data_IF_580617276862
#
_entry.id   IF_580617276862
#
_cell.length_a   1.000
_cell.length_b   1.000
_cell.length_c   1.000
_cell.angle_alpha   90.00
_cell.angle_beta   90.00
_cell.angle_gamma   90.00
#
_symmetry.space_group_name_H-M   'P 1'
#
loop_
_entity.id
_entity.type
_entity.pdbx_description
1 polymer ?
#
# COMPACT_ATOMS: atom_id res chain seq x y z
N UNK A 1 -24.46 -15.28 -10.08
CA UNK A 1 -24.10 -14.68 -9.87
C UNK A 1 -23.66 -14.61 -10.07
N UNK A 2 -23.58 -14.69 -9.56
CA UNK A 2 -22.77 -14.13 -9.80
C UNK A 2 -22.43 -14.20 -9.69
N UNK A 3 -21.94 -13.66 -9.57
CA UNK A 3 -21.64 -13.82 -9.51
C UNK A 3 -20.95 -13.37 -9.63
N UNK A 4 -20.77 -13.36 -9.55
CA UNK A 4 -20.26 -12.88 -10.06
C UNK A 4 -19.66 -12.53 -9.32
N UNK A 5 -19.41 -12.70 -9.19
CA UNK A 5 -18.60 -12.10 -9.12
C UNK A 5 -18.01 -12.17 -8.69
N UNK A 6 -17.74 -12.15 -8.10
CA UNK A 6 -17.42 -12.14 -8.01
C UNK A 6 -17.03 -12.45 -7.85
N UNK A 7 -16.67 -12.33 -8.24
CA UNK A 7 -15.89 -12.09 -8.03
C UNK A 7 -15.34 -11.50 -8.62
N UNK A 8 -15.38 -11.41 -8.83
CA UNK A 8 -14.70 -11.30 -9.13
C UNK A 8 -13.99 -10.48 -8.85
N UNK A 9 -13.56 -10.30 -8.42
CA UNK A 9 -13.34 -9.34 -8.00
C UNK A 9 -12.63 -9.56 -7.43
N UNK A 10 -12.27 -10.08 -7.07
CA UNK A 10 -11.48 -10.43 -6.30
C UNK A 10 -10.83 -10.62 -6.60
N UNK A 11 -11.37 -11.53 -6.84
CA UNK A 11 -10.65 -11.61 -7.34
C UNK A 11 -9.62 -11.70 -7.87
N UNK A 12 -8.75 -10.78 -7.43
CA UNK A 12 -8.62 -10.19 -7.51
C UNK A 12 -7.71 -10.23 -7.05
N UNK A 13 -7.97 -10.68 -6.78
CA UNK A 13 -7.29 -10.65 -6.12
C UNK A 13 -7.17 -10.97 -5.84
N UNK A 14 -7.14 -11.45 -6.42
CA UNK A 14 -6.93 -11.60 -6.20
C UNK A 14 -6.01 -12.19 -5.34
N UNK A 15 -6.59 -12.56 -5.66
CA UNK A 15 -5.51 -12.27 -4.28
C UNK A 15 -3.85 -12.71 -4.79
N UNK A 16 -4.25 -12.80 -5.34
CA UNK A 16 -2.74 -12.65 -5.86
C UNK A 16 -1.91 -12.24 -4.68
N UNK A 17 -1.15 -13.25 -4.51
CA UNK A 17 0.11 -12.90 -3.81
C UNK A 17 0.97 -11.69 -4.14
N UNK A 18 0.91 -10.41 -3.76
CA UNK A 18 0.91 -9.30 -4.49
C UNK A 18 2.84 -8.97 -3.40
N UNK A 19 3.90 -9.09 -4.34
CA UNK A 19 4.87 -8.53 -4.02
C UNK A 19 5.50 -6.54 -3.19
N UNK A 20 4.22 -6.41 -3.93
CA UNK A 20 4.12 -4.72 -3.72
C UNK A 20 2.57 -4.05 -3.50
N UNK A 21 2.56 -2.68 -2.77
CA UNK A 21 1.05 -2.27 -3.07
C UNK A 21 1.03 -1.27 -3.88
N UNK A 22 0.03 -0.54 -4.57
CA UNK A 22 -0.27 0.57 -5.00
C UNK A 22 -0.36 1.55 -3.85
N UNK A 23 -0.26 2.66 -4.34
CA UNK A 23 -0.30 3.63 -3.03
C UNK A 23 -1.57 3.22 -2.21
N UNK A 24 -2.63 3.17 -3.31
CA UNK A 24 -3.81 2.89 -2.50
C UNK A 24 -4.47 2.12 -1.66
N UNK A 25 -3.37 0.47 -2.88
CA UNK A 25 -4.01 -0.48 -1.43
C UNK A 25 -2.85 0.03 -0.18
N UNK A 26 -1.79 0.03 -0.42
CA UNK A 26 -1.04 0.58 0.67
C UNK A 26 -1.80 1.23 1.94
N UNK A 27 -2.41 1.92 1.09
CA UNK A 27 -3.05 2.98 2.47
C UNK A 27 -4.90 2.21 2.96
N UNK A 28 -5.11 1.51 2.25
CA UNK A 28 -6.24 0.54 2.93
C UNK A 28 -5.61 -0.46 3.87
N UNK A 29 -4.29 -0.86 3.16
CA UNK A 29 -3.61 -2.11 4.58
C UNK A 29 -3.40 -2.11 5.71
N UNK A 30 -3.07 0.01 5.33
CA UNK A 30 -2.54 0.07 7.30
C UNK A 30 -3.18 0.73 7.21
N UNK A 31 -4.18 1.60 7.18
CA UNK A 31 -5.49 2.41 7.53
C UNK A 31 -5.64 3.75 7.14
N UNK A 32 -4.61 4.45 6.81
CA UNK A 32 -4.43 5.87 6.63
C UNK A 32 -5.19 5.94 5.58
N UNK A 33 -5.88 7.33 5.48
CA UNK A 33 -6.48 7.90 4.34
C UNK A 33 -5.21 8.56 3.38
N UNK A 34 -6.13 8.44 1.95
CA UNK A 34 -4.56 9.00 1.38
C UNK A 34 -4.46 10.41 1.52
N UNK A 35 -5.48 11.45 2.01
CA UNK A 35 -4.60 12.83 2.41
C UNK A 35 -3.41 12.32 3.30
N UNK A 36 -4.19 11.56 4.05
CA UNK A 36 -2.70 11.64 5.21
C UNK A 36 -1.61 11.15 4.70
N UNK A 37 -1.96 10.15 3.81
CA UNK A 37 -0.18 9.08 3.16
C UNK A 37 0.56 10.43 2.27
N UNK A 38 -0.36 11.47 1.84
CA UNK A 38 0.65 12.41 1.03
C UNK A 38 0.95 13.58 2.26
N UNK A 39 0.52 13.51 3.08
CA UNK A 39 1.20 14.51 4.13
C UNK A 39 2.58 14.21 4.72
N UNK A 40 2.07 12.44 4.80
CA UNK A 40 3.49 11.90 5.33
C UNK A 40 4.57 12.07 4.26
N UNK A 41 4.28 12.16 3.04
CA UNK A 41 4.97 12.00 1.92
C UNK A 41 5.88 13.67 2.05
N UNK A 42 5.01 14.42 2.05
CA UNK A 42 5.42 15.83 2.08
C UNK A 42 6.23 16.09 3.22
N UNK A 43 6.34 15.38 4.16
CA UNK A 43 7.27 15.16 5.83
C UNK A 43 8.05 14.49 5.55
N UNK A 44 8.78 13.48 4.37
CA UNK A 44 9.28 12.64 4.44
C UNK A 44 9.27 11.68 5.14
N UNK A 45 7.96 11.26 5.58
CA UNK A 45 7.82 10.23 6.45
C UNK A 45 6.81 8.86 5.94
N UNK A 46 6.97 8.82 4.39
CA UNK A 46 6.09 7.87 4.04
C UNK A 46 7.34 6.66 3.51
N UNK A 47 6.52 5.62 3.14
CA UNK A 47 7.50 4.86 2.55
C UNK A 47 8.13 4.92 1.66
N UNK A 48 9.10 4.09 1.04
CA UNK A 48 9.63 4.45 -0.47
C UNK A 48 8.87 3.55 -1.17
N UNK A 49 8.50 4.47 -2.05
CA UNK A 49 8.24 4.18 -3.52
C UNK A 49 8.75 3.76 -4.90
N UNK A 50 8.87 2.40 -5.36
CA UNK A 50 9.18 2.67 -6.65
C UNK A 50 8.27 2.41 -7.98
N UNK A 51 9.22 3.56 -8.94
CA UNK A 51 8.05 3.96 -10.27
C UNK A 51 8.97 3.12 -11.30
N UNK A 52 7.65 2.50 -11.39
CA UNK A 52 7.81 1.35 -12.72
C UNK A 52 6.72 2.08 -13.78
N UNK A 53 7.52 2.59 -14.91
CA UNK A 53 6.62 3.18 -15.72
C UNK A 53 5.49 4.40 -15.16
N UNK A 54 4.82 4.66 -15.06
CA UNK A 54 3.50 5.58 -14.64
C UNK A 54 3.42 5.27 -13.14
N UNK A 55 3.90 4.04 -12.74
CA UNK A 55 3.31 3.46 -11.68
C UNK A 55 4.00 3.75 -10.63
N UNK A 56 2.98 4.02 -8.94
CA UNK A 56 4.05 3.66 -7.79
C UNK A 56 3.95 2.58 -7.08
N UNK A 57 4.98 2.13 -6.74
CA UNK A 57 4.49 0.66 -6.18
C UNK A 57 5.58 0.89 -4.76
N UNK A 58 4.77 0.35 -3.75
CA UNK A 58 5.37 -0.05 -2.35
C UNK A 58 5.44 -0.99 -2.64
N UNK A 59 7.46 -1.37 -2.47
CA UNK A 59 7.17 -3.04 -1.77
C UNK A 59 6.77 -3.72 -0.45
N UNK A 60 6.81 -4.65 -0.18
CA UNK A 60 6.32 -5.18 0.87
C UNK A 60 7.67 -4.96 2.05
N UNK A 61 8.71 -5.33 1.54
CA UNK A 61 10.20 -4.73 2.32
C UNK A 61 9.71 -3.28 2.43
N UNK A 62 9.76 -2.37 1.69
CA UNK A 62 10.00 -0.97 2.19
C UNK A 62 8.49 -0.82 3.06
N UNK A 63 7.16 -1.30 2.70
CA UNK A 63 5.97 -0.91 3.71
C UNK A 63 6.87 -1.94 5.10
N UNK A 64 7.14 -2.98 5.02
CA UNK A 64 7.49 -3.46 6.93
C UNK A 64 8.71 -2.57 7.10
N UNK A 65 9.70 -1.76 6.32
CA UNK A 65 10.14 -0.95 7.02
C UNK A 65 9.87 0.31 7.59
N UNK A 66 9.11 0.58 6.72
CA UNK A 66 8.10 2.31 7.25
C UNK A 66 7.10 1.49 8.26
N UNK A 67 6.72 0.76 9.24
CA UNK A 67 6.51 0.59 10.03
C UNK A 67 7.00 0.30 11.23
N UNK A 68 7.86 -0.32 10.59
CA UNK A 68 9.00 -0.29 11.99
C UNK A 68 9.51 0.57 12.36
N UNK A 69 9.97 1.75 11.43
CA UNK A 69 10.36 2.94 11.77
C UNK A 69 9.40 3.51 12.52
N UNK A 70 8.06 3.36 11.79
CA UNK A 70 6.69 4.40 12.58
C UNK A 70 6.97 3.69 14.11
N UNK A 71 6.66 2.61 14.25
CA UNK A 71 6.67 2.15 15.68
C UNK A 71 7.53 2.79 16.76
N UNK A 72 9.03 2.52 15.84
CA UNK A 72 10.24 2.95 16.88
C UNK A 72 9.80 4.38 16.90
N UNK A 73 9.38 5.44 15.98
CA UNK A 73 9.19 6.51 16.50
C UNK A 73 8.10 6.98 17.55
N UNK A 74 7.24 5.97 17.62
CA UNK A 74 6.27 6.12 18.83
C UNK A 74 6.88 6.00 20.08
N UNK A 75 7.95 4.66 20.32
CA UNK A 75 8.57 4.35 21.48
C UNK A 75 9.68 5.32 22.20
#
# INVERSE_FOLDING_TARGET
MGRPGISKKQRRDRGSPTHAFSVLEFCDAYRISKARYYELKAKGLAPVEMIVGRRRIISHEAAERWRRQREAAIA
#
